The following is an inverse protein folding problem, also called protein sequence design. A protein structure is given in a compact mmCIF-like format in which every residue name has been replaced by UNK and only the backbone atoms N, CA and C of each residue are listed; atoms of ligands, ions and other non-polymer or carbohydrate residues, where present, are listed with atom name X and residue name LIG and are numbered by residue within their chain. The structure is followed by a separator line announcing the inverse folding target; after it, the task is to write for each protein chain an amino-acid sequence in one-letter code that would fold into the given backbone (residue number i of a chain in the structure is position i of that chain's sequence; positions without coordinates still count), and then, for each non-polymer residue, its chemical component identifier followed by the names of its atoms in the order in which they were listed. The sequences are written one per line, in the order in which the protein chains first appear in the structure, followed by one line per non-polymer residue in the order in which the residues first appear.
data_IF_230763823393
#
_entry.id   IF_230763823393
#
_cell.length_a   1.000
_cell.length_b   1.000
_cell.length_c   1.000
_cell.angle_alpha   90.00
_cell.angle_beta   90.00
_cell.angle_gamma   90.00
#
_symmetry.space_group_name_H-M   'P 1'
#
loop_
_entity.id
_entity.type
_entity.pdbx_description
1 polymer ?
#
# COMPACT_ATOMS: atom_id res chain seq x y z
N UNK A 1 -0.71 18.59 -5.00
CA UNK A 1 0.34 18.33 -5.66
C UNK A 1 1.24 17.63 -4.82
N UNK A 2 0.43 17.50 -3.56
CA UNK A 2 2.10 16.64 -2.59
C UNK A 2 2.14 16.03 -2.33
N UNK A 3 1.00 14.73 -3.34
CA UNK A 3 1.24 12.61 -2.54
C UNK A 3 2.14 12.95 -4.05
N UNK A 4 2.15 13.05 -4.91
CA UNK A 4 2.37 12.39 -6.07
C UNK A 4 4.41 12.74 -6.00
N UNK A 5 4.61 13.48 -5.14
CA UNK A 5 6.20 14.06 -4.76
C UNK A 5 6.84 13.26 -3.69
N UNK A 6 5.98 12.62 -2.83
CA UNK A 6 6.29 11.30 -2.25
C UNK A 6 6.37 10.15 -3.08
N UNK A 7 6.26 9.76 -4.03
CA UNK A 7 6.04 8.66 -4.96
C UNK A 7 6.98 8.44 -5.62
N UNK A 8 8.20 9.77 -6.02
CA UNK A 8 8.88 9.79 -7.02
C UNK A 8 10.28 9.30 -6.51
N UNK A 9 10.29 9.02 -5.46
CA UNK A 9 11.54 8.13 -4.13
C UNK A 9 11.52 7.33 -4.84
N UNK A 10 12.88 6.09 -4.83
CA UNK A 10 13.40 4.71 -4.50
C UNK A 10 13.06 3.98 -3.38
N UNK A 11 12.56 4.90 -2.51
CA UNK A 11 12.11 4.29 -1.08
C UNK A 11 10.63 3.80 -1.23
N UNK A 12 10.44 2.81 -1.12
CA UNK A 12 8.77 2.05 -1.04
C UNK A 12 8.56 2.42 0.08
N UNK A 13 7.09 2.72 0.03
CA UNK A 13 6.22 2.86 1.34
C UNK A 13 5.61 2.21 1.38
N UNK A 14 5.22 1.96 2.89
CA UNK A 14 3.97 1.02 3.30
C UNK A 14 2.61 1.36 2.61
N UNK A 15 1.69 0.38 2.29
CA UNK A 15 0.72 1.08 2.36
C UNK A 15 -0.48 0.12 3.72
N UNK A 16 -1.56 0.57 3.58
CA UNK A 16 -2.72 0.03 4.43
C UNK A 16 -3.34 -1.03 3.94
N UNK A 17 -2.60 -2.29 3.24
CA UNK A 17 -3.01 -2.90 2.65
C UNK A 17 -1.84 -3.89 2.74
N UNK A 18 -2.65 -5.29 3.27
CA UNK A 18 -1.81 -6.96 3.41
C UNK A 18 -2.75 -8.18 3.16
N UNK A 19 -2.07 -9.32 2.71
CA UNK A 19 -2.29 -9.83 2.25
C UNK A 19 -3.08 -11.00 3.50
N UNK A 20 -4.66 -11.58 4.00
CA UNK A 20 -4.86 -12.04 4.68
C UNK A 20 -5.96 -13.08 4.40
N UNK A 21 -5.93 -14.70 4.47
CA UNK A 21 -6.55 -15.50 3.82
C UNK A 21 -6.41 -15.52 1.93
N UNK A 22 -5.09 -15.01 1.85
CA UNK A 22 -4.61 -15.26 0.55
C UNK A 22 -5.38 -13.84 0.02
N UNK A 23 -6.54 -13.44 0.11
CA UNK A 23 -7.07 -11.85 -0.41
C UNK A 23 -6.11 -10.87 0.22
N UNK A 24 -6.14 -9.51 -0.64
CA UNK A 24 -5.56 -8.14 -0.48
C UNK A 24 -6.62 -7.96 0.31
N UNK A 25 -6.54 -7.39 1.68
CA UNK A 25 -7.47 -6.37 1.93
C UNK A 25 -6.63 -5.20 2.73
N UNK A 26 -7.89 -3.98 3.00
CA UNK A 26 -7.39 -2.68 3.86
C UNK A 26 -7.38 -3.11 5.04
N UNK A 27 -6.86 -1.68 5.80
CA UNK A 27 -6.36 -1.92 7.23
C UNK A 27 -8.06 -1.70 7.69
N UNK A 28 -9.01 -1.48 7.35
CA UNK A 28 -10.64 -1.41 7.58
C UNK A 28 -10.92 -2.61 7.21
N UNK A 29 -10.41 -4.18 6.75
CA UNK A 29 -11.08 -5.03 6.58
C UNK A 29 -11.58 -5.07 5.03
N UNK A 30 -11.82 -4.00 4.15
CA UNK A 30 -12.16 -4.10 2.84
C UNK A 30 -11.24 -4.88 2.35
N UNK A 31 -12.07 -5.75 1.14
CA UNK A 31 -11.34 -6.43 -0.26
C UNK A 31 -10.59 -5.11 -1.34
N UNK A 32 -9.26 -5.89 -1.26
CA UNK A 32 -8.88 -4.58 -3.17
C UNK A 32 -9.32 -5.45 -3.57
N UNK A 33 -10.38 -4.26 -4.79
CA UNK A 33 -11.14 -4.42 -5.96
C UNK A 33 -10.77 -3.63 -7.07
N UNK A 34 -9.62 -3.42 -6.73
CA UNK A 34 -8.54 -2.40 -7.98
C UNK A 34 -8.52 -2.96 -9.10
N UNK A 35 -8.25 -2.79 -10.25
CA UNK A 35 -7.68 -3.34 -11.63
C UNK A 35 -6.57 -3.20 -11.22
N UNK A 36 -5.43 -2.37 -10.62
CA UNK A 36 -3.89 -2.15 -10.26
C UNK A 36 -3.60 -3.44 -9.85
N UNK A 37 -2.57 -3.96 -10.68
CA UNK A 37 -1.76 -5.43 -9.55
C UNK A 37 -0.90 -5.00 -9.09
N UNK A 38 -0.89 -5.94 -8.03
CA UNK A 38 -0.05 -5.27 -6.85
C UNK A 38 0.85 -7.03 -7.11
N UNK A 39 2.44 -6.64 -7.06
CA UNK A 39 3.48 -7.56 -7.56
C UNK A 39 3.85 -8.55 -6.69
N UNK A 40 4.15 -9.88 -7.09
CA UNK A 40 4.65 -10.69 -6.42
C UNK A 40 3.82 -10.98 -5.10
N UNK A 41 3.78 -12.00 -3.84
CA UNK A 41 3.59 -13.03 -3.32
C UNK A 41 3.22 -13.06 -1.90
N UNK A 42 4.20 -12.02 -1.67
CA UNK A 42 4.51 -11.47 0.01
C UNK A 42 2.86 -10.72 0.79
N UNK A 43 3.28 -10.71 2.07
CA UNK A 43 1.98 -10.14 3.13
C UNK A 43 1.82 -8.77 2.85
N UNK A 44 2.54 -7.75 3.20
CA UNK A 44 2.68 -6.60 3.12
C UNK A 44 2.42 -5.58 1.63
N UNK A 45 1.63 -4.90 1.27
CA UNK A 45 1.74 -3.92 -0.12
C UNK A 45 3.15 -2.68 0.18
N UNK A 46 3.50 -2.70 -0.50
CA UNK A 46 4.60 -1.23 -0.32
C UNK A 46 4.31 -0.61 -1.96
N UNK A 47 4.44 0.68 -1.83
CA UNK A 47 4.36 1.94 -3.47
C UNK A 47 6.02 1.97 -3.52
N UNK A 48 6.63 1.18 -4.49
CA UNK A 48 8.06 1.11 -5.01
C UNK A 48 7.79 1.62 -6.66
N UNK A 49 8.90 2.20 -7.05
CA UNK A 49 8.69 2.53 -8.67
C UNK A 49 7.59 2.99 -9.50
N UNK A 50 6.97 3.60 -9.03
CA UNK A 50 5.28 3.94 -9.01
C UNK A 50 4.45 2.33 -9.62
N UNK A 51 4.64 1.61 -8.47
CA UNK A 51 4.27 0.46 -8.38
C UNK A 51 3.77 -0.24 -7.11
N UNK A 52 2.87 -1.24 -7.00
CA UNK A 52 2.68 -2.09 -5.91
C UNK A 52 2.93 -3.15 -6.22
N UNK A 53 4.07 -3.30 -4.60
CA UNK A 53 4.78 -4.65 -4.75
C UNK A 53 4.54 -5.13 -3.46
N UNK A 54 4.52 -6.40 -3.46
CA UNK A 54 4.34 -7.23 -2.01
C UNK A 54 5.74 -7.53 -1.37
N UNK A 55 6.14 -7.46 0.01
CA UNK A 55 6.92 -7.87 0.62
C UNK A 55 7.16 -8.21 2.06
N UNK A 56 7.69 -8.73 2.66
CA UNK A 56 7.27 -9.35 4.25
C UNK A 56 7.23 -7.93 4.79
N UNK A 57 5.94 -8.05 5.83
CA UNK A 57 5.78 -6.88 6.60
C UNK A 57 6.69 -6.62 7.46
N UNK A 58 7.93 -7.84 7.71
CA UNK A 58 8.81 -7.27 8.56
C UNK A 58 10.20 -6.45 8.10
N UNK A 59 10.13 -5.74 6.83
CA UNK A 59 11.03 -5.18 6.55
C UNK A 59 10.43 -3.68 7.17
N UNK A 60 11.65 -3.20 7.53
CA UNK A 60 11.61 -1.51 7.80
C UNK A 60 11.83 -0.60 6.73
N UNK A 61 10.34 0.41 6.67
CA UNK A 61 10.01 0.97 5.08
C UNK A 61 9.62 2.33 6.05
N UNK A 62 8.95 3.45 5.17
CA UNK A 62 8.11 4.60 5.95
C UNK A 62 7.01 3.76 5.34
N UNK A 63 5.99 4.19 6.08
CA UNK A 63 4.97 4.53 5.77
C UNK A 63 3.80 5.42 4.83
N UNK A 64 2.55 5.15 4.44
CA UNK A 64 1.66 6.09 4.14
C UNK A 64 0.26 6.12 4.55
N UNK A 65 -0.04 6.98 5.47
CA UNK A 65 -1.40 7.08 6.16
C UNK A 65 -2.46 7.72 5.26
N UNK A 66 -4.01 7.43 4.80
CA UNK A 66 -5.03 8.03 4.50
C UNK A 66 -5.85 8.36 5.82
N UNK A 67 -7.11 9.04 5.70
CA UNK A 67 -7.99 9.35 6.10
C UNK A 67 -8.80 10.22 5.35
N UNK A 68 -10.28 9.90 5.34
CA UNK A 68 -11.41 10.56 4.62
C UNK A 68 -11.27 12.09 5.44
N UNK A 69 -11.51 12.83 4.68
CA UNK A 69 -11.90 14.52 5.43
C UNK A 69 -13.25 14.44 6.13
N UNK A 70 -12.97 14.70 7.07
CA UNK A 70 -14.56 15.18 7.61
C UNK A 70 -15.32 15.76 6.76
N UNK A 71 -16.82 15.24 6.92
CA UNK A 71 -17.98 15.96 6.45
C UNK A 71 -18.00 17.55 7.21
N UNK A 72 -18.01 18.56 6.20
CA UNK A 72 -18.18 19.88 6.72
C UNK A 72 -19.27 20.00 7.02
#
# INVERSE_FOLDING_TARGET
QELLFCLRGKVGYWLGLCRRDQRLQWGDGSDYSSWVPVLGDSECACLADHKFWSQSCSNERPYLCSKAQAPL
#
